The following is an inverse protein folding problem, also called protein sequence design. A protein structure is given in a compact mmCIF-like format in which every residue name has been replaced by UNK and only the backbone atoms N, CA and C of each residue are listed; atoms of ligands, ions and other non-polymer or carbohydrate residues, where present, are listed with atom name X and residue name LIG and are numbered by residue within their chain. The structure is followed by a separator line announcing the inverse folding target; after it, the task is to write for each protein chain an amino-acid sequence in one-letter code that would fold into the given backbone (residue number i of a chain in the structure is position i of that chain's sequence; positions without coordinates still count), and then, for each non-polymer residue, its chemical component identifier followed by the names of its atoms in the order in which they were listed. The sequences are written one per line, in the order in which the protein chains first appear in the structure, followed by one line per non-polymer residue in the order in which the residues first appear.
data_IF_761594688190
#
_entry.id   IF_761594688190
#
_cell.length_a   1.000
_cell.length_b   1.000
_cell.length_c   1.000
_cell.angle_alpha   90.00
_cell.angle_beta   90.00
_cell.angle_gamma   90.00
#
_symmetry.space_group_name_H-M   'P 1'
#
loop_
_entity.id
_entity.type
_entity.pdbx_description
1 polymer ?
#
# COMPACT_ATOMS: atom_id res chain seq x y z
N UNK A 1 22.45 4.04 -2.56
CA UNK A 1 20.83 3.38 -2.59
C UNK A 1 20.65 4.59 -4.35
N UNK A 2 20.20 4.08 -5.07
CA UNK A 2 19.49 4.63 -5.92
C UNK A 2 18.35 5.45 -5.51
N UNK A 3 18.08 7.15 -6.17
CA UNK A 3 17.47 8.02 -5.56
C UNK A 3 16.38 8.11 -6.20
N UNK A 4 16.10 7.74 -7.55
CA UNK A 4 14.56 7.63 -8.50
C UNK A 4 14.22 6.40 -9.12
N UNK A 5 13.02 6.45 -9.15
CA UNK A 5 11.92 5.10 -9.59
C UNK A 5 12.48 4.78 -11.09
N UNK A 6 13.10 5.74 -11.86
CA UNK A 6 14.04 5.59 -13.32
C UNK A 6 15.05 5.09 -13.02
N UNK A 7 16.26 5.26 -11.90
CA UNK A 7 17.50 4.53 -11.67
C UNK A 7 16.96 3.18 -11.53
N UNK A 8 15.91 2.71 -10.74
CA UNK A 8 15.97 1.10 -10.22
C UNK A 8 15.23 0.63 -11.55
N UNK A 9 14.44 1.40 -12.53
CA UNK A 9 13.98 0.78 -13.68
C UNK A 9 14.84 0.56 -14.72
N UNK A 10 16.07 1.16 -14.87
CA UNK A 10 17.01 1.20 -15.42
C UNK A 10 18.11 0.49 -15.79
N UNK A 11 18.51 0.12 -13.99
CA UNK A 11 19.11 -0.76 -13.29
C UNK A 11 18.75 -2.38 -13.58
N UNK A 12 17.65 -2.11 -13.08
CA UNK A 12 16.75 -3.73 -13.48
C UNK A 12 16.86 -4.31 -14.87
N UNK A 13 16.43 -3.39 -16.28
CA UNK A 13 16.10 -3.47 -17.30
C UNK A 13 18.04 -3.59 -18.38
N UNK A 14 18.95 -3.07 -17.22
CA UNK A 14 20.09 -3.53 -17.48
C UNK A 14 20.94 -4.80 -17.40
N UNK A 15 20.34 -5.43 -15.87
CA UNK A 15 21.03 -6.26 -15.24
C UNK A 15 19.90 -8.00 -15.67
N UNK A 16 18.91 -7.40 -15.63
CA UNK A 16 18.11 -8.57 -15.52
C UNK A 16 16.93 -8.44 -16.88
N UNK A 17 17.43 -7.63 -17.93
CA UNK A 17 16.32 -7.34 -18.86
C UNK A 17 14.99 -8.69 -19.34
N UNK A 18 15.23 -9.80 -19.24
CA UNK A 18 14.54 -11.04 -19.35
C UNK A 18 13.65 -11.44 -18.21
N UNK A 19 14.20 -11.17 -17.12
CA UNK A 19 13.53 -11.53 -15.72
C UNK A 19 12.12 -10.94 -15.73
N UNK A 20 11.26 -11.71 -15.36
CA UNK A 20 9.54 -11.00 -15.60
C UNK A 20 9.53 -10.21 -14.00
N UNK A 21 9.15 -9.20 -14.42
CA UNK A 21 8.49 -8.55 -13.24
C UNK A 21 7.11 -8.53 -12.73
N UNK A 22 6.56 -8.39 -13.65
CA UNK A 22 4.52 -8.52 -13.49
C UNK A 22 4.50 -9.64 -14.14
N UNK A 23 3.24 -10.32 -13.36
CA UNK A 23 2.80 -11.05 -14.08
C UNK A 23 1.21 -10.86 -13.22
N UNK A 24 0.57 -10.78 -14.34
CA UNK A 24 -1.19 -10.80 -14.46
C UNK A 24 -2.02 -11.82 -14.54
N UNK A 25 -3.30 -12.49 -14.02
CA UNK A 25 -3.91 -13.79 -14.40
C UNK A 25 -5.22 -12.99 -14.90
N UNK A 26 -5.82 -14.09 -15.21
CA UNK A 26 -7.08 -14.06 -16.01
C UNK A 26 -7.52 -15.71 -16.13
N UNK A 27 -8.39 -15.82 -15.34
CA UNK A 27 -8.89 -17.36 -15.25
C UNK A 27 -7.47 -18.40 -15.18
N UNK A 28 -7.00 -19.84 -16.26
CA UNK A 28 -5.49 -19.94 -16.33
C UNK A 28 -4.95 -19.73 -16.83
N UNK A 29 -5.09 -18.68 -17.90
CA UNK A 29 -3.97 -17.32 -18.34
C UNK A 29 -3.31 -16.11 -17.58
N UNK A 30 -1.98 -16.53 -17.73
CA UNK A 30 -1.09 -15.72 -17.19
C UNK A 30 -0.33 -14.65 -18.44
N UNK A 31 -0.15 -13.49 -17.78
CA UNK A 31 0.47 -12.59 -18.86
C UNK A 31 1.60 -12.12 -18.24
N UNK A 32 2.58 -12.14 -18.63
CA UNK A 32 3.88 -11.59 -17.92
C UNK A 32 4.56 -10.79 -18.74
N UNK A 33 5.37 -9.89 -18.39
CA UNK A 33 5.87 -8.58 -18.55
C UNK A 33 7.39 -8.79 -17.65
N UNK A 34 8.78 -9.04 -18.46
CA UNK A 34 9.29 -8.63 -17.95
C UNK A 34 10.34 -7.24 -18.02
N UNK A 35 11.26 -6.98 -17.16
CA UNK A 35 11.63 -5.80 -17.02
C UNK A 35 12.24 -4.86 -18.24
N UNK A 36 12.56 -5.58 -19.70
CA UNK A 36 12.90 -4.59 -20.54
C UNK A 36 11.62 -4.64 -21.11
N UNK A 37 10.31 -5.56 -21.09
CA UNK A 37 8.95 -4.78 -21.65
C UNK A 37 8.03 -3.90 -20.41
N UNK A 38 7.91 -4.05 -19.87
CA UNK A 38 8.35 -3.07 -18.99
C UNK A 38 8.98 -1.05 -18.83
N UNK A 39 10.02 -1.35 -19.14
CA UNK A 39 11.27 -0.45 -19.20
C UNK A 39 10.90 0.26 -20.48
N UNK A 40 10.51 -0.65 -21.99
CA UNK A 40 9.91 0.08 -22.95
C UNK A 40 8.25 0.67 -23.05
N UNK A 41 7.52 0.34 -22.17
CA UNK A 41 5.97 0.99 -22.19
C UNK A 41 6.13 1.71 -21.42
N UNK A 42 6.98 1.91 -20.54
CA UNK A 42 6.79 3.42 -19.51
C UNK A 42 7.50 4.20 -19.92
N UNK A 43 8.71 4.20 -20.99
CA UNK A 43 9.74 5.19 -21.21
C UNK A 43 8.65 5.77 -22.88
N UNK A 44 8.02 4.62 -22.95
CA UNK A 44 7.47 5.46 -25.12
C UNK A 44 6.27 5.88 -24.02
N UNK A 45 5.13 6.02 -22.92
CA UNK A 45 4.03 7.05 -22.71
C UNK A 45 4.83 8.03 -21.83
N UNK A 46 6.23 7.80 -21.20
CA UNK A 46 6.68 9.02 -21.20
C UNK A 46 7.07 9.91 -22.00
N UNK A 47 7.92 9.51 -23.24
CA UNK A 47 8.07 10.22 -24.14
C UNK A 47 6.70 11.11 -24.63
N UNK A 48 5.98 10.12 -24.63
CA UNK A 48 4.35 10.83 -24.95
C UNK A 48 3.91 11.98 -24.63
N UNK A 49 3.99 12.36 -23.17
CA UNK A 49 3.41 12.92 -21.44
C UNK A 49 4.53 14.24 -22.46
N UNK A 50 5.66 14.06 -22.30
CA UNK A 50 6.60 15.15 -22.76
C UNK A 50 6.24 15.85 -24.05
N UNK A 51 6.15 15.14 -25.37
CA UNK A 51 5.59 15.40 -26.20
C UNK A 51 4.26 16.21 -26.26
N UNK A 52 3.22 15.82 -25.00
CA UNK A 52 2.02 16.56 -24.82
C UNK A 52 1.70 17.75 -24.30
N UNK A 53 2.46 17.72 -22.86
CA UNK A 53 2.83 18.81 -22.19
C UNK A 53 4.42 19.89 -22.11
N UNK A 54 4.03 20.60 -22.06
CA UNK A 54 5.12 21.94 -22.25
C UNK A 54 6.40 21.93 -21.14
N UNK A 55 5.06 21.73 -19.97
CA UNK A 55 6.17 22.13 -18.71
C UNK A 55 5.33 20.24 -17.96
N UNK A 56 6.30 19.99 -17.02
CA UNK A 56 6.10 19.24 -15.57
C UNK A 56 4.92 19.73 -14.91
N UNK A 57 4.92 18.65 -13.84
CA UNK A 57 4.01 19.04 -12.59
C UNK A 57 2.64 18.93 -12.83
N UNK A 58 2.19 17.98 -13.99
CA UNK A 58 0.53 17.96 -14.46
C UNK A 58 -0.06 16.75 -13.42
N UNK A 59 -0.86 16.98 -13.09
CA UNK A 59 -2.33 16.23 -12.00
C UNK A 59 -2.09 15.11 -13.68
N UNK A 60 -2.05 14.06 -12.87
CA UNK A 60 -1.97 12.76 -13.71
C UNK A 60 -3.21 11.57 -12.62
N UNK A 61 -4.31 11.47 -12.87
CA UNK A 61 -5.52 11.11 -12.36
C UNK A 61 -5.16 9.74 -12.85
N UNK A 62 -5.54 8.14 -11.79
CA UNK A 62 -4.75 6.85 -12.24
C UNK A 62 -6.42 5.85 -11.60
N UNK A 63 -7.06 5.43 -11.96
CA UNK A 63 -8.07 4.68 -11.43
C UNK A 63 -8.17 3.00 -12.09
N UNK A 64 -7.83 2.55 -11.61
CA UNK A 64 -8.06 0.98 -12.03
C UNK A 64 -7.78 0.20 -10.78
N UNK A 65 -7.95 -0.96 -10.86
CA UNK A 65 -7.90 -2.42 -10.27
C UNK A 65 -6.59 -2.52 -10.74
N UNK A 66 -5.44 -3.23 -9.43
CA UNK A 66 -4.33 -3.05 -10.21
C UNK A 66 -3.78 -4.36 -11.13
N UNK A 67 -2.63 -4.16 -11.81
CA UNK A 67 -2.49 -4.56 -12.77
C UNK A 67 -0.83 -3.83 -13.53
N UNK A 68 -0.83 -4.51 -14.07
CA UNK A 68 0.60 -3.94 -14.42
C UNK A 68 0.58 -2.75 -15.57
N UNK A 69 -0.39 -2.35 -16.38
CA UNK A 69 -0.52 -1.01 -16.62
C UNK A 69 -0.70 -0.09 -15.88
N UNK A 70 -1.37 -0.65 -14.41
CA UNK A 70 -1.45 0.18 -13.58
C UNK A 70 0.22 1.18 -13.09
N UNK A 71 0.81 0.01 -12.99
CA UNK A 71 2.33 0.25 -12.73
C UNK A 71 3.18 1.22 -13.71
N UNK A 72 2.81 0.75 -14.58
CA UNK A 72 3.40 1.67 -15.92
C UNK A 72 2.86 2.81 -16.51
N UNK A 73 1.92 3.13 -16.36
CA UNK A 73 1.15 4.65 -15.92
C UNK A 73 1.72 5.50 -14.62
N UNK A 74 1.50 4.89 -13.46
CA UNK A 74 2.07 5.34 -12.49
C UNK A 74 3.64 5.98 -12.79
N UNK A 75 4.86 5.45 -13.14
CA UNK A 75 6.10 5.15 -13.77
C UNK A 75 6.77 5.85 -14.44
N UNK A 76 5.71 6.01 -16.14
CA UNK A 76 5.41 6.77 -16.81
C UNK A 76 5.41 8.15 -16.75
N UNK A 77 4.59 8.66 -16.24
CA UNK A 77 4.14 9.67 -15.29
C UNK A 77 4.94 10.85 -14.61
N UNK A 78 5.52 9.62 -13.50
CA UNK A 78 6.99 10.39 -12.85
C UNK A 78 7.95 10.45 -13.58
N UNK A 79 8.70 9.20 -14.56
CA UNK A 79 9.56 9.64 -15.44
C UNK A 79 9.75 10.63 -16.55
N UNK A 80 8.18 11.38 -16.63
CA UNK A 80 8.00 12.88 -17.51
C UNK A 80 8.27 13.73 -16.12
N UNK A 81 8.15 13.79 -15.15
CA UNK A 81 8.23 14.88 -13.89
C UNK A 81 6.84 15.06 -13.50
N UNK A 82 5.49 14.32 -14.09
CA UNK A 82 4.24 13.95 -13.52
C UNK A 82 3.97 13.53 -12.54
N UNK A 83 2.71 14.48 -11.49
CA UNK A 83 2.23 13.95 -10.55
C UNK A 83 1.11 12.74 -10.61
N UNK A 84 1.39 11.90 -9.90
CA UNK A 84 -0.12 10.98 -10.14
C UNK A 84 -0.86 11.15 -8.82
N UNK A 85 -1.96 11.02 -9.22
CA UNK A 85 -3.37 11.23 -7.84
C UNK A 85 -4.07 9.82 -8.13
N UNK A 86 -2.88 8.73 -7.56
CA UNK A 86 -4.46 7.01 -7.98
C UNK A 86 -5.56 7.60 -6.76
N UNK A 87 -6.06 6.73 -7.04
CA UNK A 87 -7.99 7.07 -6.59
C UNK A 87 -8.40 5.10 -7.01
N UNK A 88 -9.11 5.29 -5.52
CA UNK A 88 -9.91 4.19 -5.37
C UNK A 88 -10.91 3.81 -6.28
N UNK A 89 -11.25 2.70 -6.53
CA UNK A 89 -11.73 2.07 -7.66
C UNK A 89 -13.53 2.31 -6.99
N UNK A 90 -13.74 2.24 -5.04
CA UNK A 90 -14.87 2.34 -5.03
C UNK A 90 -15.38 3.66 -3.89
N UNK A 91 -14.48 4.76 -4.63
CA UNK A 91 -14.77 6.12 -3.86
C UNK A 91 -15.90 6.84 -4.44
N UNK A 92 -16.81 7.31 -3.60
CA UNK A 92 -18.33 7.60 -4.29
C UNK A 92 -17.77 8.83 -5.20
N UNK A 93 -18.68 8.91 -6.21
CA UNK A 93 -18.53 10.40 -6.95
C UNK A 93 -17.89 11.71 -6.80
N UNK A 94 -18.94 12.00 -5.61
CA UNK A 94 -18.46 13.31 -4.85
C UNK A 94 -16.86 13.49 -4.24
N UNK A 95 -16.24 12.69 -3.96
CA UNK A 95 -14.94 12.18 -3.88
C UNK A 95 -14.25 12.56 -4.37
N UNK A 96 -14.40 11.51 -6.07
CA UNK A 96 -13.86 11.52 -6.86
C UNK A 96 -13.78 12.87 -7.80
N UNK A 97 -14.91 13.81 -8.09
CA UNK A 97 -15.21 15.25 -7.94
C UNK A 97 -14.11 16.13 -7.25
N UNK A 98 -14.37 15.97 -6.11
CA UNK A 98 -13.17 16.91 -4.89
C UNK A 98 -11.98 16.43 -5.77
N UNK A 99 -11.46 15.35 -5.60
CA UNK A 99 -9.91 14.86 -5.93
C UNK A 99 -9.43 15.42 -7.47
N UNK A 100 -10.15 15.31 -8.14
CA UNK A 100 -10.07 15.85 -9.91
C UNK A 100 -9.77 17.23 -9.85
N UNK A 101 -10.78 17.82 -9.04
CA UNK A 101 -10.73 19.42 -9.12
C UNK A 101 -9.71 20.20 -8.03
N UNK A 102 -9.38 19.72 -7.08
CA UNK A 102 -8.68 20.02 -6.08
C UNK A 102 -6.99 20.21 -6.74
N UNK A 103 -6.53 19.11 -7.97
CA UNK A 103 -5.63 18.83 -8.01
C UNK A 103 -4.86 19.36 -8.98
N UNK A 104 -6.61 19.74 -10.00
CA UNK A 104 -6.48 20.67 -11.32
C UNK A 104 -6.04 19.34 -12.15
N UNK A 105 -6.46 18.35 -12.08
CA UNK A 105 -6.14 16.92 -13.16
C UNK A 105 -6.29 17.24 -14.74
N UNK A 106 -5.27 16.66 -15.12
CA UNK A 106 -5.45 16.91 -16.65
C UNK A 106 -5.32 15.41 -17.32
N UNK A 107 -5.13 14.54 -16.86
CA UNK A 107 -4.73 13.46 -17.88
C UNK A 107 -6.03 12.17 -16.40
N UNK A 108 -6.73 11.15 -17.11
CA UNK A 108 -7.16 10.52 -16.36
C UNK A 108 -7.14 9.07 -17.03
N UNK A 109 -5.82 8.09 -15.97
CA UNK A 109 -5.97 7.03 -16.92
C UNK A 109 -7.20 5.99 -16.06
N UNK A 110 -8.16 4.96 -16.87
CA UNK A 110 -8.97 4.61 -16.78
C UNK A 110 -8.81 2.78 -16.93
N UNK A 111 -8.47 2.14 -16.25
CA UNK A 111 -8.53 0.88 -16.14
C UNK A 111 -10.46 -0.24 -15.49
N UNK A 112 -10.05 -1.16 -15.44
CA UNK A 112 -10.83 -1.77 -14.42
C UNK A 112 -11.29 -0.65 -13.30
N UNK A 113 -12.63 -0.87 -13.17
CA UNK A 113 -13.35 0.06 -11.97
C UNK A 113 -14.60 -0.27 -11.67
N UNK A 114 -15.31 -0.15 -10.18
CA UNK A 114 -16.74 -0.33 -10.17
C UNK A 114 -17.38 0.85 -10.24
N UNK A 115 -16.73 2.16 -10.26
CA UNK A 115 -17.32 3.10 -9.77
C UNK A 115 -17.48 3.83 -11.23
N UNK A 116 -17.45 3.67 -12.31
CA UNK A 116 -16.89 4.48 -13.81
C UNK A 116 -18.37 5.18 -13.73
N UNK A 117 -19.26 4.69 -13.62
CA UNK A 117 -20.76 5.40 -14.27
C UNK A 117 -20.98 6.52 -13.07
N UNK A 118 -20.05 6.94 -12.07
CA UNK A 118 -20.55 7.86 -11.24
C UNK A 118 -19.32 8.85 -11.22
N UNK A 119 -18.24 8.73 -11.54
CA UNK A 119 -16.56 9.29 -12.38
C UNK A 119 -17.10 9.99 -13.54
N UNK A 120 -17.45 9.25 -14.61
CA UNK A 120 -17.71 9.97 -15.92
C UNK A 120 -18.94 11.12 -15.46
N UNK A 121 -19.67 10.82 -15.06
CA UNK A 121 -20.24 12.27 -14.51
C UNK A 121 -19.94 13.55 -14.01
N UNK A 122 -18.74 13.18 -13.47
CA UNK A 122 -18.28 14.70 -13.06
C UNK A 122 -16.73 14.82 -13.25
N UNK A 123 -16.47 14.18 -14.44
CA UNK A 123 -15.50 14.22 -14.98
C UNK A 123 -15.54 15.90 -15.63
N UNK A 124 -14.27 16.66 -14.94
CA UNK A 124 -13.91 18.35 -15.59
C UNK A 124 -13.89 18.29 -16.79
N UNK A 125 -13.83 19.38 -17.41
CA UNK A 125 -13.88 19.96 -18.97
C UNK A 125 -12.64 19.79 -19.49
N UNK A 126 -12.49 19.17 -20.48
CA UNK A 126 -11.40 19.21 -21.12
C UNK A 126 -10.19 18.14 -20.87
N UNK A 127 -10.67 17.10 -19.59
CA UNK A 127 -9.70 15.72 -19.10
C UNK A 127 -9.74 15.00 -20.31
N UNK A 128 -8.03 14.74 -20.35
CA UNK A 128 -7.98 13.68 -21.37
C UNK A 128 -7.82 12.46 -20.50
N UNK A 129 -9.26 11.51 -21.12
CA UNK A 129 -8.95 9.99 -20.41
C UNK A 129 -8.32 9.14 -21.58
N UNK A 130 -7.43 8.39 -20.62
CA UNK A 130 -6.57 7.24 -21.33
C UNK A 130 -7.10 5.98 -21.03
N UNK A 131 -7.75 5.20 -21.91
CA UNK A 131 -8.35 3.97 -21.61
C UNK A 131 -6.84 3.33 -21.25
N UNK A 132 -6.59 2.31 -20.48
CA UNK A 132 -5.67 1.25 -20.25
C UNK A 132 -6.30 -0.24 -20.96
N UNK A 133 -4.86 -1.42 -21.55
CA UNK A 133 -5.57 -2.00 -22.49
C UNK A 133 -6.35 -2.94 -21.87
N UNK A 134 -7.84 -3.73 -22.78
CA UNK A 134 -8.61 -4.32 -22.73
C UNK A 134 -9.96 -3.30 -22.08
N UNK A 135 -9.87 -2.21 -22.09
CA UNK A 135 -10.93 -1.33 -21.44
C UNK A 135 -11.29 -0.56 -22.57
N UNK A 136 -12.87 -0.84 -22.61
CA UNK A 136 -13.60 0.00 -23.85
C UNK A 136 -14.48 1.39 -22.64
N UNK A 137 -14.27 2.79 -22.97
CA UNK A 137 -15.36 3.45 -22.23
C UNK A 137 -16.39 4.40 -23.44
N UNK A 138 -17.23 3.95 -22.53
CA UNK A 138 -18.30 4.73 -23.74
C UNK A 138 -18.21 6.39 -24.26
N UNK A 139 -17.22 6.74 -23.84
CA UNK A 139 -17.02 8.26 -24.26
C UNK A 139 -15.44 8.07 -24.78
N UNK A 140 -15.29 9.50 -25.41
CA UNK A 140 -14.33 9.76 -26.39
C UNK A 140 -12.86 9.63 -25.33
N UNK A 141 -11.96 8.59 -25.96
CA UNK A 141 -11.13 8.87 -25.28
C UNK A 141 -9.53 8.06 -25.88
N UNK A 142 -8.45 8.49 -25.59
CA UNK A 142 -7.57 7.47 -26.08
C UNK A 142 -6.70 6.41 -26.01
N UNK A 143 -6.46 5.71 -26.66
CA UNK A 143 -6.17 4.20 -25.86
C UNK A 143 -4.62 4.02 -25.80
N UNK A 144 -3.92 3.38 -24.51
CA UNK A 144 -2.79 3.12 -24.38
C UNK A 144 -2.13 3.02 -25.62
N UNK A 145 -2.28 1.97 -26.75
CA UNK A 145 -1.71 1.30 -27.25
C UNK A 145 -1.11 1.83 -28.92
N UNK A 146 -1.92 3.14 -28.86
CA UNK A 146 -2.08 4.42 -29.72
C UNK A 146 -0.69 5.12 -29.47
N UNK A 147 -1.18 4.96 -28.41
CA UNK A 147 0.10 6.67 -27.97
C UNK A 147 1.43 6.22 -27.22
N UNK A 148 1.64 4.71 -26.84
CA UNK A 148 3.04 3.97 -26.78
C UNK A 148 3.58 3.97 -28.62
N UNK A 149 2.73 3.39 -29.60
CA UNK A 149 3.79 2.80 -30.10
C UNK A 149 4.02 4.12 -31.36
N UNK A 150 4.35 5.80 -31.42
CA UNK A 150 4.80 6.30 -32.02
C UNK A 150 6.16 6.46 -31.16
N UNK A 151 6.26 6.15 -29.83
CA UNK A 151 7.45 6.37 -29.09
C UNK A 151 8.48 5.19 -28.27
N UNK A 152 7.80 3.94 -28.72
CA UNK A 152 8.48 2.76 -28.85
C UNK A 152 10.08 2.88 -28.88
N UNK A 153 10.44 2.41 -28.55
CA UNK A 153 12.53 2.38 -28.28
C UNK A 153 12.80 4.00 -27.84
N UNK A 154 12.47 5.39 -27.64
CA UNK A 154 12.54 6.45 -27.52
C UNK A 154 12.82 6.26 -25.97
N UNK A 155 13.76 7.37 -24.99
CA UNK A 155 13.59 7.71 -24.03
C UNK A 155 13.30 9.20 -23.77
N UNK A 156 12.91 8.84 -22.43
CA UNK A 156 12.16 10.44 -22.28
C UNK A 156 13.84 11.03 -21.82
N UNK A 157 13.70 12.46 -22.01
CA UNK A 157 14.88 13.70 -21.21
C UNK A 157 14.61 14.15 -20.20
N UNK A 158 13.39 13.90 -19.75
CA UNK A 158 13.62 14.72 -18.07
C UNK A 158 14.22 13.62 -17.22
N UNK A 159 15.03 14.33 -16.45
CA UNK A 159 16.00 13.49 -15.63
C UNK A 159 15.43 13.70 -13.99
N UNK A 160 14.86 12.86 -13.12
CA UNK A 160 13.99 12.75 -11.87
C UNK A 160 14.99 12.98 -11.24
N UNK A 161 14.64 13.61 -10.21
CA UNK A 161 15.26 14.18 -9.03
C UNK A 161 14.53 13.63 -7.97
N UNK A 162 15.33 13.37 -6.22
CA UNK A 162 15.31 12.25 -5.29
C UNK A 162 13.88 13.29 -4.76
N UNK A 163 14.06 14.66 -5.08
CA UNK A 163 13.25 15.46 -4.78
C UNK A 163 11.85 15.75 -5.18
N UNK A 164 11.99 15.27 -6.03
CA UNK A 164 10.70 15.35 -6.98
C UNK A 164 9.40 14.71 -7.06
N UNK A 165 8.39 15.74 -6.77
CA UNK A 165 6.89 15.31 -6.49
C UNK A 165 6.30 13.99 -7.50
N UNK A 166 6.10 13.19 -6.89
CA UNK A 166 5.48 12.15 -7.74
C UNK A 166 4.31 11.82 -7.73
N UNK A 167 3.55 11.78 -6.13
CA UNK A 167 2.49 11.34 -6.08
C UNK A 167 1.51 12.21 -5.12
N UNK A 168 0.18 12.25 -5.04
CA UNK A 168 -0.49 12.72 -4.16
C UNK A 168 -1.44 11.68 -3.43
N UNK A 169 -1.33 11.28 -2.20
CA UNK A 169 -1.83 10.13 -1.79
C UNK A 169 -3.28 10.70 -0.93
N UNK A 170 -4.45 10.53 -1.27
CA UNK A 170 -5.37 11.03 -0.93
C UNK A 170 -6.04 9.87 0.43
N UNK A 171 -6.23 10.63 1.75
CA UNK A 171 -6.69 10.12 3.14
C UNK A 171 -7.94 10.54 3.76
N UNK A 172 -8.50 9.95 3.71
CA UNK A 172 -10.29 10.55 4.96
C UNK A 172 -9.31 11.34 5.80
N UNK A 173 -9.32 12.55 5.88
CA UNK A 173 -8.91 13.58 7.36
C UNK A 173 -9.93 13.16 8.54
N UNK A 174 -9.73 13.34 9.82
CA UNK A 174 -10.54 13.86 10.40
C UNK A 174 -11.79 14.77 10.13
N UNK A 175 -11.32 15.56 9.77
CA UNK A 175 -12.43 16.48 9.16
C UNK A 175 -13.19 16.10 8.10
N UNK A 176 -13.48 15.19 7.36
CA UNK A 176 -14.19 14.60 6.50
C UNK A 176 -13.63 14.95 5.03
N UNK A 177 -12.90 16.22 5.01
CA UNK A 177 -12.32 16.64 3.63
C UNK A 177 -11.07 15.92 3.37
N UNK A 178 -10.76 15.32 2.26
CA UNK A 178 -9.50 14.06 2.15
C UNK A 178 -8.59 15.32 2.03
N UNK A 179 -7.36 14.96 2.55
CA UNK A 179 -6.07 15.66 2.37
C UNK A 179 -5.19 14.44 1.33
N UNK A 180 -4.81 15.51 -0.20
CA UNK A 180 -3.49 14.75 -0.50
C UNK A 180 -2.32 15.06 0.07
N UNK A 181 -1.72 13.84 0.79
CA UNK A 181 -0.65 13.52 1.39
C UNK A 181 0.76 13.54 0.02
N UNK A 182 1.52 14.90 0.17
CA UNK A 182 2.82 14.55 -0.85
C UNK A 182 3.92 13.60 -0.76
N UNK A 183 3.94 13.06 -1.87
CA UNK A 183 5.21 11.83 -1.83
C UNK A 183 5.67 11.90 -3.20
N UNK A 184 6.98 12.09 -2.65
CA UNK A 184 8.69 12.11 -3.69
C UNK A 184 9.25 10.85 -3.79
N UNK A 185 9.99 10.92 -4.40
CA UNK A 185 10.89 9.80 -4.49
C UNK A 185 11.55 9.33 -3.60
N UNK A 186 11.88 10.11 -2.96
CA UNK A 186 13.17 10.34 -1.51
C UNK A 186 11.86 10.07 -0.06
N UNK A 187 10.39 10.31 -0.20
CA UNK A 187 9.54 10.00 0.59
C UNK A 187 8.68 8.23 0.60
N UNK A 188 9.35 8.10 -0.49
CA UNK A 188 8.90 6.71 -1.23
C UNK A 188 9.93 5.24 -0.52
N UNK A 189 11.27 5.98 -1.62
CA UNK A 189 12.31 4.98 -1.76
C UNK A 189 12.89 4.47 -0.43
N UNK A 190 13.20 5.67 0.32
CA UNK A 190 13.91 5.53 1.81
C UNK A 190 12.77 4.16 2.77
N UNK A 191 11.77 4.91 3.13
CA UNK A 191 11.35 3.63 3.93
C UNK A 191 11.40 2.25 3.61
N UNK A 192 11.29 2.01 1.82
CA UNK A 192 11.18 0.49 1.02
C UNK A 192 12.68 -0.03 1.31
N UNK A 193 13.39 1.18 1.35
CA UNK A 193 15.16 0.36 1.46
C UNK A 193 15.31 -0.10 2.56
N UNK A 194 15.27 0.67 3.67
CA UNK A 194 15.14 0.28 5.38
C UNK A 194 14.17 -0.61 5.33
N UNK A 195 13.06 -0.68 5.00
CA UNK A 195 12.41 -1.90 5.10
C UNK A 195 12.74 -3.21 4.49
N UNK A 196 13.46 -2.99 3.28
CA UNK A 196 13.77 -4.12 2.33
C UNK A 196 15.57 -4.19 3.26
N UNK A 197 16.07 -3.68 4.08
CA UNK A 197 17.55 -4.13 4.62
C UNK A 197 17.10 -4.61 5.84
N UNK A 198 16.04 -4.24 6.58
CA UNK A 198 15.51 -4.89 8.11
C UNK A 198 15.37 -5.99 8.12
N UNK A 199 14.97 -6.87 7.19
CA UNK A 199 13.88 -8.47 6.92
C UNK A 199 14.81 -8.86 5.66
N UNK A 200 15.43 -8.18 5.84
CA UNK A 200 17.09 -8.54 4.23
C UNK A 200 16.26 -9.46 2.95
N UNK A 201 15.80 -8.41 2.49
CA UNK A 201 14.75 -9.16 1.39
C UNK A 201 15.82 -9.34 -0.25
N UNK A 202 15.61 -10.62 -0.42
CA UNK A 202 16.34 -10.96 -1.36
C UNK A 202 16.29 -10.59 -2.98
N UNK A 203 16.97 -10.29 -3.48
CA UNK A 203 16.90 -10.11 -5.12
C UNK A 203 15.64 -11.36 -5.77
N UNK A 204 14.61 -10.90 -6.51
CA UNK A 204 13.87 -11.62 -7.77
C UNK A 204 12.65 -12.27 -6.32
N UNK A 205 12.69 -11.33 -5.10
CA UNK A 205 11.53 -11.73 -3.84
C UNK A 205 9.61 -11.91 -4.91
N UNK A 206 9.18 -12.49 -4.43
CA UNK A 206 7.62 -12.72 -4.84
C UNK A 206 7.04 -11.69 -3.88
N UNK A 207 6.10 -11.16 -4.88
CA UNK A 207 5.53 -10.15 -3.88
C UNK A 207 3.73 -10.28 -4.57
N UNK A 208 2.45 -10.71 -3.60
CA UNK A 208 1.65 -10.71 -4.28
C UNK A 208 0.64 -9.11 -3.96
N UNK A 209 0.12 -8.96 -4.82
CA UNK A 209 -0.79 -7.30 -4.79
C UNK A 209 -1.82 -7.69 -5.21
N UNK A 210 -2.83 -7.42 -4.11
CA UNK A 210 -4.24 -7.37 -3.99
C UNK A 210 -5.65 -6.05 -3.15
N UNK A 211 -4.10 -5.44 -2.79
CA UNK A 211 -4.62 -3.97 -1.90
C UNK A 211 -4.81 -3.03 -2.88
N UNK A 212 -5.64 -2.01 -2.63
CA UNK A 212 -5.71 -1.00 -3.36
C UNK A 212 -4.91 -0.29 -3.52
N UNK A 213 -3.93 -0.27 -5.03
CA UNK A 213 -2.78 0.68 -5.47
C UNK A 213 -3.27 2.16 -5.00
N UNK A 214 -4.35 2.93 -4.40
CA UNK A 214 -4.96 4.10 -3.95
C UNK A 214 -4.14 4.05 -3.22
N UNK A 215 -3.59 2.94 -2.03
CA UNK A 215 -3.64 2.94 -0.76
C UNK A 215 -1.89 3.17 -0.98
N UNK A 216 -1.46 4.22 0.45
CA UNK A 216 0.12 3.88 0.36
C UNK A 216 0.90 2.63 0.55
N UNK A 217 -0.04 2.15 1.30
CA UNK A 217 0.84 0.73 1.86
C UNK A 217 1.14 -0.37 0.51
N UNK A 218 -0.19 -0.64 0.01
CA UNK A 218 0.29 -1.37 -1.35
C UNK A 218 1.18 -0.90 -2.23
N UNK A 219 1.17 0.15 -2.54
CA UNK A 219 2.58 1.32 -3.61
C UNK A 219 4.00 1.41 -2.89
N UNK A 220 3.92 1.38 -1.52
CA UNK A 220 5.41 1.13 -1.03
C UNK A 220 5.74 -0.36 -0.40
N UNK A 221 4.69 -1.20 0.04
CA UNK A 221 5.04 -2.61 0.51
C UNK A 221 5.00 -3.33 -0.82
N UNK A 222 4.45 -2.84 -1.53
CA UNK A 222 4.24 -4.21 -3.11
C UNK A 222 5.10 -3.36 -4.11
N UNK A 223 4.84 -2.70 -4.51
CA UNK A 223 5.31 -1.90 -6.01
C UNK A 223 6.82 -1.61 -5.77
N UNK A 224 6.82 -0.60 -4.89
CA UNK A 224 8.14 0.12 -4.53
C UNK A 224 8.99 -0.84 -3.90
N UNK A 225 8.66 -1.98 -3.33
CA UNK A 225 9.73 -3.31 -2.42
C UNK A 225 10.12 -3.99 -3.79
N UNK A 226 8.80 -4.30 -4.57
CA UNK A 226 9.16 -5.43 -6.18
C UNK A 226 10.54 -4.04 -6.92
N UNK A 227 10.57 -2.65 -7.00
CA UNK A 227 11.36 -2.08 -7.54
C UNK A 227 13.02 -2.00 -6.77
N UNK A 228 12.54 -1.89 -5.82
CA UNK A 228 13.93 -1.85 -5.24
C UNK A 228 14.48 -3.45 -4.66
N UNK A 229 13.91 -4.07 -4.83
CA UNK A 229 14.77 -5.37 -4.62
C UNK A 229 14.65 -6.91 -6.21
N UNK A 230 14.15 -6.21 -7.37
CA UNK A 230 13.89 -6.56 -8.50
C UNK A 230 13.08 -7.99 -8.66
N UNK A 231 12.23 -7.36 -7.76
CA UNK A 231 11.65 -8.56 -7.43
C UNK A 231 10.30 -8.96 -8.31
N UNK A 232 9.46 -10.16 -7.92
CA UNK A 232 8.45 -10.58 -9.00
C UNK A 232 6.86 -10.26 -8.52
N UNK A 233 6.01 -9.43 -9.09
CA UNK A 233 4.60 -9.17 -8.75
C UNK A 233 3.21 -10.08 -8.95
N UNK A 234 2.51 -10.86 -8.71
CA UNK A 234 1.89 -11.47 -8.99
C UNK A 234 0.44 -10.94 -8.27
N UNK A 235 -0.36 -10.13 -9.78
CA UNK A 235 -1.50 -9.64 -9.33
C UNK A 235 -2.82 -10.67 -9.33
N UNK A 236 -3.68 -10.20 -7.93
CA UNK A 236 -4.65 -11.15 -8.36
C UNK A 236 -5.54 -9.97 -8.93
N UNK A 237 -6.01 -11.52 -9.17
CA UNK A 237 -7.49 -10.87 -10.57
C UNK A 237 -8.47 -10.49 -9.71
N UNK A 238 -9.34 -10.68 -8.36
CA UNK A 238 -9.99 -10.39 -7.85
C UNK A 238 -10.33 -10.76 -6.84
N UNK A 239 -10.64 -10.22 -5.38
CA UNK A 239 -10.92 -10.75 -4.05
C UNK A 239 -11.90 -11.54 -4.19
N UNK A 240 -12.62 -12.36 -4.48
CA UNK A 240 -12.88 -13.42 -4.83
C UNK A 240 -12.00 -14.73 -5.18
N UNK A 241 -10.98 -14.53 -6.10
CA UNK A 241 -10.23 -15.22 -6.23
C UNK A 241 -8.97 -15.43 -5.64
N UNK A 242 -9.08 -14.77 -4.38
CA UNK A 242 -7.69 -14.31 -3.37
C UNK A 242 -6.78 -15.63 -2.97
N UNK A 243 -7.93 -16.73 -2.60
CA UNK A 243 -7.40 -18.09 -2.50
C UNK A 243 -7.12 -18.85 -2.73
N UNK A 244 -7.37 -18.90 -4.45
CA UNK A 244 -6.46 -19.69 -6.02
C UNK A 244 -5.38 -18.85 -5.66
N UNK A 245 -5.55 -17.37 -5.81
CA UNK A 245 -3.90 -16.61 -6.63
C UNK A 245 -3.22 -16.68 -5.65
N UNK A 246 -2.96 -16.47 -4.04
CA UNK A 246 -2.01 -16.74 -3.59
C UNK A 246 -1.26 -17.75 -3.21
N UNK A 247 -1.66 -19.09 -3.33
CA UNK A 247 -1.22 -20.22 -3.42
C UNK A 247 -0.31 -20.21 -4.81
N UNK A 248 -0.40 -19.96 -6.01
CA UNK A 248 0.32 -19.72 -7.11
C UNK A 248 1.16 -19.17 -6.88
N UNK A 249 0.73 -17.84 -6.63
CA UNK A 249 2.30 -16.99 -6.02
C UNK A 249 3.45 -17.69 -4.98
N UNK A 250 2.98 -17.61 -3.87
CA UNK A 250 3.37 -18.53 -2.52
C UNK A 250 4.90 -17.29 -2.75
N UNK A 251 4.49 -15.86 -2.17
CA UNK A 251 5.27 -14.72 -1.71
C UNK A 251 5.93 -14.98 -0.72
N UNK A 252 6.89 -14.30 -0.75
CA UNK A 252 8.31 -13.81 0.40
C UNK A 252 7.83 -12.84 1.40
N UNK A 253 7.19 -12.05 0.61
CA UNK A 253 6.67 -11.36 1.54
C UNK A 253 4.96 -10.82 1.50
N UNK A 254 4.16 -10.67 2.68
CA UNK A 254 2.85 -10.65 2.63
C UNK A 254 2.29 -9.84 3.69
N UNK A 255 1.45 -8.52 2.95
CA UNK A 255 0.72 -7.48 3.86
C UNK A 255 -0.35 -7.72 3.91
N UNK A 256 -1.08 -8.03 5.03
CA UNK A 256 -2.78 -8.07 5.03
C UNK A 256 -3.09 -7.02 6.53
N UNK A 257 -4.43 -6.52 6.15
CA UNK A 257 -4.94 -5.83 7.11
C UNK A 257 -5.50 -6.84 8.26
N UNK A 258 -5.83 -6.79 9.69
CA UNK A 258 -6.62 -7.11 10.09
C UNK A 258 -7.62 -8.09 9.48
N UNK A 259 -8.50 -7.41 9.13
CA UNK A 259 -9.45 -8.06 8.35
C UNK A 259 -9.25 -9.21 6.97
N UNK A 260 -8.58 -9.22 6.41
CA UNK A 260 -7.98 -10.22 5.40
C UNK A 260 -7.40 -11.57 6.03
N UNK A 261 -6.64 -11.20 7.32
CA UNK A 261 -6.41 -11.87 8.27
C UNK A 261 -7.56 -13.17 8.93
N UNK A 262 -8.61 -12.16 9.60
CA UNK A 262 -9.64 -12.99 9.58
C UNK A 262 -10.69 -13.38 8.66
N UNK A 263 -10.34 -13.11 7.32
CA UNK A 263 -11.41 -13.67 5.84
C UNK A 263 -10.50 -15.15 6.28
N UNK A 264 -9.24 -15.17 5.96
CA UNK A 264 -8.43 -16.43 5.90
C UNK A 264 -8.41 -17.33 7.13
N UNK A 265 -8.82 -16.80 8.49
CA UNK A 265 -8.66 -18.08 9.32
C UNK A 265 -10.33 -18.34 9.61
N UNK A 266 -11.36 -17.54 9.05
CA UNK A 266 -12.63 -17.95 8.46
C UNK A 266 -12.87 -19.17 7.79
N UNK A 267 -11.95 -19.43 6.46
CA UNK A 267 -11.71 -19.73 4.91
C UNK A 267 -11.05 -21.39 5.55
N UNK A 268 -9.91 -21.26 6.76
CA UNK A 268 -9.16 -22.41 7.21
C UNK A 268 -10.51 -22.90 8.22
N UNK A 269 -11.38 -22.26 8.91
CA UNK A 269 -12.38 -23.60 10.00
C UNK A 269 -13.29 -23.67 9.08
N UNK A 270 -13.88 -23.08 8.07
CA UNK A 270 -14.66 -23.59 7.24
C UNK A 270 -14.30 -24.77 6.89
N UNK A 271 -13.10 -25.30 6.11
CA UNK A 271 -12.54 -26.41 5.37
C UNK A 271 -12.93 -27.56 6.58
N UNK A 272 -12.63 -27.36 7.92
CA UNK A 272 -12.40 -28.25 8.61
C UNK A 272 -13.67 -28.67 9.45
N UNK A 273 -14.82 -27.32 8.88
CA UNK A 273 -16.09 -27.62 9.52
C UNK A 273 -16.51 -26.98 11.08
N UNK A 274 -15.22 -26.96 12.11
CA UNK A 274 -15.28 -25.86 13.08
C UNK A 274 -14.20 -25.65 13.78
N UNK A 275 -14.06 -24.81 14.49
CA UNK A 275 -12.95 -24.57 15.51
C UNK A 275 -12.61 -25.71 16.08
N UNK A 276 -13.43 -26.52 16.77
CA UNK A 276 -13.13 -28.02 17.64
C UNK A 276 -12.22 -28.78 16.64
N UNK A 277 -12.85 -29.00 15.33
CA UNK A 277 -11.99 -29.95 14.40
C UNK A 277 -10.45 -29.29 14.32
N UNK A 278 -10.77 -28.15 14.11
CA UNK A 278 -8.92 -27.69 14.00
C UNK A 278 -8.45 -27.55 15.00
N UNK A 279 -9.05 -27.75 16.09
CA UNK A 279 -8.48 -27.93 17.68
C UNK A 279 -7.94 -29.30 17.86
N UNK A 280 -8.75 -30.35 17.65
CA UNK A 280 -8.62 -31.34 17.45
C UNK A 280 -7.42 -32.26 16.28
N UNK A 281 -7.07 -31.18 15.42
CA UNK A 281 -6.26 -31.68 13.91
C UNK A 281 -5.08 -31.45 14.86
N UNK A 282 -5.05 -30.20 15.80
CA UNK A 282 -3.40 -29.99 15.68
C UNK A 282 -3.07 -30.13 16.78
N UNK A 283 -4.03 -30.79 17.74
CA UNK A 283 -3.51 -31.93 18.90
C UNK A 283 -2.88 -33.09 18.07
N UNK A 284 -3.43 -34.09 17.21
CA UNK A 284 -2.82 -34.96 16.53
C UNK A 284 -1.88 -34.83 16.12
N UNK A 285 -1.84 -33.64 15.26
CA UNK A 285 -0.42 -33.57 14.00
C UNK A 285 -0.11 -32.13 14.21
N UNK A 286 0.04 -31.16 14.86
CA UNK A 286 0.63 -30.06 14.72
C UNK A 286 1.36 -29.73 13.80
N UNK A 287 2.11 -30.03 13.54
CA UNK A 287 3.11 -29.97 12.68
C UNK A 287 3.03 -30.20 10.99
N UNK A 288 2.37 -31.26 10.96
CA UNK A 288 1.59 -31.88 9.67
C UNK A 288 0.66 -30.91 8.95
N UNK A 289 0.00 -30.94 10.02
CA UNK A 289 -1.56 -29.62 9.68
C UNK A 289 -0.95 -28.36 9.82
N UNK A 290 -0.28 -28.02 10.31
CA UNK A 290 0.82 -25.97 10.41
C UNK A 290 1.17 -26.38 8.83
N UNK A 291 1.95 -27.23 8.44
CA UNK A 291 2.98 -27.47 7.52
C UNK A 291 1.63 -27.48 5.81
N UNK A 292 0.57 -28.14 6.25
CA UNK A 292 -0.28 -28.43 5.22
C UNK A 292 -1.15 -26.65 4.75
N UNK A 293 -1.57 -26.41 5.69
CA UNK A 293 -2.25 -24.90 5.91
C UNK A 293 -1.50 -24.21 5.59
N UNK A 294 0.10 -23.51 5.49
CA UNK A 294 0.93 -22.94 5.08
C UNK A 294 0.90 -23.20 3.43
N UNK A 295 1.76 -24.47 3.12
CA UNK A 295 0.91 -25.08 1.69
C UNK A 295 0.06 -24.89 1.13
N UNK A 296 -1.52 -25.04 1.14
CA UNK A 296 -2.69 -24.38 1.14
C UNK A 296 -2.58 -22.98 1.14
N UNK A 297 -2.45 -22.09 1.81
CA UNK A 297 -2.49 -20.29 1.54
C UNK A 297 -1.41 -19.84 0.99
N UNK A 298 -0.01 -21.04 0.42
CA UNK A 298 0.80 -19.90 0.05
C UNK A 298 1.78 -19.88 0.45
N UNK A 299 1.69 -19.51 2.21
CA UNK A 299 2.64 -19.13 2.90
C UNK A 299 3.62 -19.80 3.50
N UNK A 300 4.42 -20.97 2.56
CA UNK A 300 5.18 -22.14 2.86
C UNK A 300 6.53 -21.65 2.77
N UNK A 301 6.59 -20.37 1.77
CA UNK A 301 7.59 -19.66 1.40
C UNK A 301 7.68 -18.01 2.00
N UNK A 302 6.93 -17.85 2.26
CA UNK A 302 6.83 -16.63 3.12
C UNK A 302 7.90 -16.50 4.41
N UNK A 303 8.52 -15.28 4.08
CA UNK A 303 9.98 -14.78 5.23
C UNK A 303 9.40 -14.14 6.29
N UNK A 304 8.10 -12.92 5.44
CA UNK A 304 7.49 -12.01 6.54
C UNK A 304 6.42 -12.35 5.82
N UNK A 305 5.70 -12.16 6.89
CA UNK A 305 4.02 -11.54 7.50
C UNK A 305 3.20 -10.51 8.25
N UNK A 306 2.87 -9.23 7.64
CA UNK A 306 2.50 -8.14 8.60
C UNK A 306 1.40 -8.03 8.51
N UNK A 307 1.01 -7.35 9.35
CA UNK A 307 -0.03 -7.13 10.10
C UNK A 307 0.16 -5.42 10.40
N UNK A 308 -1.13 -4.77 9.94
CA UNK A 308 -0.96 -3.12 10.44
C UNK A 308 -2.20 -2.20 9.48
N UNK A 309 -1.88 -0.99 9.74
CA UNK A 309 -3.45 -0.26 9.35
C UNK A 309 -4.60 -0.12 10.20
N UNK A 310 -4.37 -1.24 11.00
CA UNK A 310 -5.51 -1.19 12.49
C UNK A 310 -5.11 -2.14 13.20
N UNK A 311 -5.43 -2.22 14.34
CA UNK A 311 -5.05 -3.10 15.41
C UNK A 311 -5.28 -4.16 15.71
N UNK A 312 -4.83 -5.15 15.42
CA UNK A 312 -4.49 -6.79 15.37
C UNK A 312 -4.96 -7.46 16.67
N UNK A 313 -6.33 -7.96 16.65
CA UNK A 313 -6.31 -8.71 18.14
C UNK A 313 -5.55 -9.52 17.99
N UNK A 314 -4.99 -9.84 19.51
CA UNK A 314 -3.63 -11.14 20.17
C UNK A 314 -3.93 -12.35 19.76
N UNK A 315 -5.47 -12.59 19.99
CA UNK A 315 -6.05 -14.07 19.91
C UNK A 315 -5.85 -14.00 18.08
N UNK A 316 -5.77 -13.06 17.19
CA UNK A 316 -5.60 -13.79 15.85
C UNK A 316 -4.46 -14.10 15.52
N UNK A 317 -3.23 -13.29 16.35
CA UNK A 317 -2.08 -13.77 15.98
C UNK A 317 -1.39 -14.98 16.51
N UNK A 318 -2.09 -15.30 17.86
CA UNK A 318 -1.76 -16.33 18.71
C UNK A 318 -2.28 -17.80 17.43
N UNK A 319 -3.39 -17.58 17.11
CA UNK A 319 -4.30 -18.59 16.09
C UNK A 319 -3.12 -18.81 15.02
N UNK A 320 -2.41 -18.20 14.48
CA UNK A 320 -1.89 -18.32 13.46
C UNK A 320 -0.73 -19.04 13.50
N UNK A 321 0.27 -18.64 14.95
CA UNK A 321 1.13 -18.92 15.64
C UNK A 321 1.43 -20.65 15.61
N UNK A 322 -0.08 -21.48 15.85
CA UNK A 322 -0.25 -22.10 15.93
C UNK A 322 0.13 -23.30 14.68
N UNK A 323 -0.05 -22.59 13.75
CA UNK A 323 0.42 -23.23 12.26
C UNK A 323 1.71 -22.85 11.82
N UNK A 324 2.59 -22.47 12.98
CA UNK A 324 3.75 -21.69 12.31
C UNK A 324 3.70 -20.67 11.71
N UNK A 325 2.56 -19.87 11.66
CA UNK A 325 2.42 -18.70 10.54
C UNK A 325 2.80 -17.45 11.59
N UNK A 326 3.87 -16.89 11.43
CA UNK A 326 4.12 -15.70 12.79
C UNK A 326 3.80 -14.30 11.55
N UNK A 327 2.84 -13.88 12.35
CA UNK A 327 2.75 -12.48 12.26
C UNK A 327 3.24 -11.33 12.99
N UNK A 328 3.86 -10.48 12.25
CA UNK A 328 4.21 -9.27 12.85
C UNK A 328 3.49 -8.28 13.00
N UNK A 329 3.43 -7.37 13.85
CA UNK A 329 3.09 -6.21 13.42
C UNK A 329 3.43 -4.91 13.37
N UNK A 330 2.89 -3.76 13.00
CA UNK A 330 3.93 -2.32 12.56
C UNK A 330 3.02 -1.21 12.54
N UNK A 331 3.32 -0.36 12.27
CA UNK A 331 2.88 0.94 12.42
C UNK A 331 3.54 1.81 11.40
N UNK A 332 2.33 2.56 10.47
CA UNK A 332 2.62 3.36 9.68
C UNK A 332 1.96 4.45 9.20
N UNK A 333 1.92 5.79 8.66
CA UNK A 333 1.05 6.48 8.23
C UNK A 333 1.33 6.94 6.64
N UNK A 334 0.66 7.70 5.59
CA UNK A 334 0.80 8.04 4.32
C UNK A 334 1.94 9.16 4.43
N UNK A 335 1.69 10.11 6.30
CA UNK A 335 2.80 10.84 6.21
C UNK A 335 3.95 10.65 6.70
N UNK A 336 4.23 9.21 7.35
CA UNK A 336 5.54 8.75 7.33
C UNK A 336 5.39 7.11 7.29
N UNK A 337 5.89 6.17 6.61
CA UNK A 337 5.77 4.86 6.16
C UNK A 337 6.42 4.05 7.36
N UNK A 338 6.45 3.47 7.68
CA UNK A 338 6.87 1.77 8.73
C UNK A 338 7.95 2.76 9.46
N UNK A 339 7.75 3.39 10.51
CA UNK A 339 8.95 3.62 11.47
C UNK A 339 9.21 3.02 12.47
N UNK A 340 8.26 2.23 12.97
CA UNK A 340 7.98 0.96 13.88
C UNK A 340 7.65 0.11 13.29
N UNK A 341 8.68 -1.55 13.62
CA UNK A 341 7.90 -2.65 13.17
C UNK A 341 8.06 -3.63 14.07
N UNK A 342 7.63 -5.06 14.07
CA UNK A 342 8.14 -6.03 14.48
C UNK A 342 9.24 -6.81 13.91
N UNK A 343 10.08 -7.45 14.83
CA UNK A 343 10.87 -8.27 14.22
C UNK A 343 10.51 -10.01 14.54
N UNK A 344 10.42 -11.18 14.08
CA UNK A 344 10.20 -12.00 14.25
C UNK A 344 10.97 -12.37 15.22
N UNK A 345 12.52 -12.36 16.00
CA UNK A 345 13.41 -12.60 16.44
C UNK A 345 13.06 -12.24 18.17
N UNK A 346 12.69 -10.62 17.77
CA UNK A 346 11.94 -10.01 19.40
C UNK A 346 10.68 -9.73 19.31
N UNK A 347 9.81 -10.16 18.82
CA UNK A 347 8.27 -10.08 18.67
C UNK A 347 7.70 -10.42 19.84
N UNK A 348 6.70 -9.06 20.11
CA UNK A 348 5.83 -9.01 21.09
C UNK A 348 4.43 -9.05 20.81
N UNK A 349 3.50 -9.74 21.03
CA UNK A 349 2.16 -9.71 20.68
C UNK A 349 1.24 -8.87 21.10
N UNK A 350 0.67 -7.96 20.32
CA UNK A 350 0.01 -6.45 20.75
C UNK A 350 0.60 -5.20 20.49
N UNK A 351 2.30 -5.74 20.47
CA UNK A 351 2.75 -4.18 20.41
C UNK A 351 3.30 -3.90 18.79
N UNK A 352 3.41 -2.70 18.47
CA UNK A 352 3.85 -2.52 17.12
C UNK A 352 5.14 -3.07 16.75
N UNK A 353 5.80 -3.55 17.48
CA UNK A 353 7.85 -3.32 17.56
C UNK A 353 8.45 -2.21 18.05
N UNK A 354 9.35 -1.82 17.57
CA UNK A 354 10.83 -1.12 17.70
C UNK A 354 11.12 -0.08 16.77
N UNK A 355 11.37 1.20 16.71
CA UNK A 355 11.39 2.02 15.92
C UNK A 355 12.32 1.20 14.79
N UNK A 356 12.47 1.60 13.92
CA UNK A 356 13.40 0.81 12.62
C UNK A 356 14.82 2.13 12.78
N UNK A 357 15.70 1.09 12.11
CA UNK A 357 16.95 2.07 11.72
C UNK A 357 17.05 3.44 11.22
N UNK A 358 17.85 4.58 11.62
CA UNK A 358 17.44 5.69 10.96
C UNK A 358 16.18 6.63 11.50
N UNK A 359 15.21 6.20 11.97
CA UNK A 359 14.22 6.91 12.67
C UNK A 359 14.11 7.16 13.92
N UNK A 360 14.10 8.44 14.31
CA UNK A 360 13.63 8.80 15.46
C UNK A 360 12.47 9.15 16.08
N UNK A 361 12.33 8.37 16.84
CA UNK A 361 10.90 8.53 17.76
C UNK A 361 10.70 9.25 18.92
N UNK A 362 10.16 10.07 19.06
CA UNK A 362 9.51 10.83 20.64
C UNK A 362 7.97 10.88 21.31
N UNK A 363 7.71 10.38 22.55
CA UNK A 363 6.50 10.72 22.75
C UNK A 363 5.95 11.85 23.40
N UNK A 364 5.76 12.41 23.35
CA UNK A 364 4.62 14.35 23.66
C UNK A 364 4.12 13.77 24.95
N UNK A 365 4.47 14.97 25.86
CA UNK A 365 3.69 15.37 27.28
C UNK A 365 2.31 14.41 26.67
N UNK A 366 1.61 14.54 25.78
CA UNK A 366 0.03 14.12 25.72
C UNK A 366 -0.18 12.74 25.48
N UNK A 367 0.97 11.67 25.31
CA UNK A 367 1.26 10.38 24.69
C UNK A 367 1.22 10.38 23.86
N UNK A 368 1.49 11.83 22.27
CA UNK A 368 1.64 11.25 21.11
C UNK A 368 2.61 10.45 20.78
N UNK A 369 2.65 9.86 20.07
CA UNK A 369 3.93 9.26 19.02
C UNK A 369 4.42 10.61 17.86
N UNK A 370 5.17 11.03 17.86
CA UNK A 370 6.54 11.80 17.13
C UNK A 370 7.16 11.41 16.15
N UNK A 371 7.13 11.12 15.03
CA UNK A 371 8.40 11.03 13.66
C UNK A 371 8.94 11.45 13.36
N UNK A 372 10.49 11.56 13.51
CA UNK A 372 11.34 11.89 12.54
C UNK A 372 12.21 11.22 11.85
N UNK A 373 12.11 11.33 10.30
CA UNK A 373 13.01 10.20 9.77
C UNK A 373 13.07 10.91 8.05
N UNK A 374 14.42 10.52 7.51
CA UNK A 374 14.59 10.51 6.20
C UNK A 374 13.39 9.80 4.97
N UNK A 375 12.81 10.10 4.35
CA UNK A 375 11.28 9.91 3.95
C UNK A 375 10.05 9.97 4.62
N UNK A 376 10.00 10.98 5.33
CA UNK A 376 8.36 11.20 5.76
C UNK A 376 8.07 12.12 4.69
N UNK A 377 6.82 12.70 4.83
CA UNK A 377 5.87 13.51 3.67
C UNK A 377 6.46 14.52 3.44
N UNK A 378 6.63 15.62 2.77
CA UNK A 378 7.54 17.18 3.11
C UNK A 378 5.88 17.68 2.94
N UNK A 379 4.71 17.22 3.12
CA UNK A 379 3.14 17.63 3.69
C UNK A 379 2.04 17.53 3.17
N UNK A 380 0.99 18.15 2.77
CA UNK A 380 -0.25 18.08 2.46
C UNK A 380 -0.32 19.14 1.13
N UNK A 381 -1.09 18.60 -0.10
CA UNK A 381 -0.52 19.74 -1.17
C UNK A 381 -2.21 20.61 -1.36
N UNK A 382 -1.34 21.62 -1.41
CA UNK A 382 -2.00 23.20 -1.28
C UNK A 382 -2.82 22.86 0.05
N UNK A 383 -2.57 22.64 1.31
CA UNK A 383 -3.05 22.56 2.57
C UNK A 383 -2.09 23.74 3.42
N UNK A 384 -1.34 24.39 3.05
CA UNK A 384 -0.25 25.00 4.08
C UNK A 384 -0.26 24.73 5.49
N UNK A 385 -1.41 25.34 5.76
CA UNK A 385 -2.02 25.65 7.64
C UNK A 385 -2.01 23.66 8.12
N UNK A 386 -2.76 23.06 7.32
CA UNK A 386 -2.26 21.90 7.73
C UNK A 386 -1.15 20.84 7.90
N UNK A 387 -0.30 21.00 6.86
CA UNK A 387 1.22 20.91 6.62
C UNK A 387 1.46 21.63 8.42
N UNK A 388 1.60 22.63 8.79
CA UNK A 388 2.09 23.48 9.94
C UNK A 388 1.47 22.33 11.03
N UNK A 389 0.42 22.15 11.19
CA UNK A 389 -0.12 21.05 11.91
C UNK A 389 0.29 19.99 12.37
N UNK A 390 0.85 19.31 11.30
CA UNK A 390 1.00 17.52 11.50
C UNK A 390 2.72 17.82 11.69
N UNK A 391 3.48 18.80 10.43
CA UNK A 391 4.40 18.67 10.48
C UNK A 391 5.13 20.25 11.15
N UNK A 392 5.63 19.60 11.84
CA UNK A 392 6.40 20.80 13.50
C UNK A 392 8.14 20.28 13.46
N UNK A 393 8.90 21.51 13.02
CA UNK A 393 10.30 21.02 13.67
C UNK A 393 10.98 20.15 12.96
N UNK A 394 10.18 19.53 12.15
CA UNK A 394 10.95 18.14 11.20
C UNK A 394 10.74 17.20 11.74
N UNK A 395 9.51 16.98 13.09
CA UNK A 395 8.66 16.18 13.66
C UNK A 395 7.48 15.87 12.68
N UNK A 396 6.71 14.81 12.94
CA UNK A 396 5.19 14.10 12.69
C UNK A 396 4.90 14.00 13.29
N UNK A 397 3.72 14.52 13.58
CA UNK A 397 2.79 14.76 14.80
C UNK A 397 1.88 13.58 14.91
N UNK A 398 1.73 12.68 14.74
CA UNK A 398 0.94 11.27 14.21
C UNK A 398 -0.27 11.13 14.28
N UNK A 399 -0.59 12.21 15.70
CA UNK A 399 -2.07 11.81 16.35
C UNK A 399 -1.93 10.69 16.97
N UNK A 400 -1.48 9.68 17.11
CA UNK A 400 -1.83 8.31 17.84
C UNK A 400 -1.10 8.48 18.96
N UNK A 401 -1.53 8.12 19.91
CA UNK A 401 -1.59 7.73 21.16
C UNK A 401 -0.33 6.51 21.35
N UNK A 402 0.40 6.13 22.14
CA UNK A 402 1.24 5.28 22.39
C UNK A 402 1.77 5.32 24.10
N UNK A 403 2.04 3.70 24.30
CA UNK A 403 2.90 3.78 25.93
C UNK A 403 4.22 2.66 25.22
N UNK A 404 5.10 2.99 25.84
CA UNK A 404 6.27 2.30 25.58
C UNK A 404 6.63 1.32 27.23
N UNK A 405 6.86 -0.14 26.97
CA UNK A 405 6.85 -0.77 28.07
C UNK A 405 8.67 -0.46 28.01
N UNK A 406 9.42 -1.12 29.32
CA UNK A 406 10.47 -1.46 30.23
C UNK A 406 11.62 -2.07 29.00
N UNK A 407 11.23 -2.08 28.23
CA UNK A 407 11.93 -3.10 27.09
C UNK A 407 12.13 -2.35 25.38
N UNK A 408 11.25 -1.36 25.79
CA UNK A 408 11.14 -0.34 24.73
C UNK A 408 9.91 -0.88 23.04
N UNK A 409 9.13 -1.72 23.44
CA UNK A 409 8.58 -1.53 22.77
C UNK A 409 6.90 -0.67 22.59
N UNK A 410 6.67 -0.55 21.61
CA UNK A 410 5.84 0.37 21.29
C UNK A 410 4.09 -0.12 21.34
N UNK A 411 3.13 0.23 22.09
CA UNK A 411 2.28 0.09 21.73
C UNK A 411 0.68 0.90 21.97
N UNK A 412 0.25 1.03 20.50
CA UNK A 412 -1.03 2.08 20.26
C UNK A 412 -2.09 2.15 21.60
N UNK A 413 -2.20 2.90 22.02
CA UNK A 413 -3.17 3.30 23.23
C UNK A 413 -4.51 3.90 22.88
N UNK A 414 -4.83 4.66 21.45
CA UNK A 414 -5.96 5.71 21.09
C UNK A 414 -5.30 6.51 20.08
N UNK A 415 -6.10 7.60 19.81
CA UNK A 415 -5.83 8.96 18.93
C UNK A 415 -6.14 10.09 20.16
N UNK A 416 -5.24 11.20 19.55
CA UNK A 416 -5.11 12.27 20.59
C UNK A 416 -6.26 12.89 20.55
N UNK A 417 -7.10 12.72 19.17
CA UNK A 417 -8.69 13.80 19.00
C UNK A 417 -10.22 12.56 19.33
N UNK A 418 -9.69 11.07 19.77
CA UNK A 418 -10.46 10.59 19.63
C UNK A 418 -11.01 10.39 21.13
N UNK A 419 -10.55 11.73 21.92
CA UNK A 419 -11.09 11.23 23.67
C UNK A 419 -12.63 12.24 23.23
N UNK A 420 -13.38 11.66 23.76
CA UNK A 420 -14.72 12.51 23.96
C UNK A 420 -14.55 12.69 25.91
N UNK A 421 -15.41 13.81 26.36
CA UNK A 421 -15.76 13.82 27.45
C UNK A 421 -16.83 13.06 27.84
N UNK A 422 -17.59 12.80 28.66
CA UNK A 422 -19.13 12.62 29.41
C UNK A 422 -19.43 13.93 29.50
N UNK A 423 -20.96 13.24 30.05
CA UNK A 423 -21.42 14.41 30.29
C UNK A 423 -21.17 15.31 32.23
N UNK A 424 -20.94 14.37 32.54
CA UNK A 424 -19.91 14.05 33.75
C UNK A 424 -18.58 14.49 33.67
N UNK A 425 -17.84 14.94 32.87
CA UNK A 425 -16.50 15.49 32.52
C UNK A 425 -15.54 14.69 32.34
N UNK A 426 -15.89 13.04 32.73
CA UNK A 426 -14.60 12.23 32.51
C UNK A 426 -14.26 12.33 30.85
N UNK A 427 -12.58 11.79 30.71
CA UNK A 427 -12.51 11.66 29.29
C UNK A 427 -12.72 10.15 29.27
N UNK A 428 -13.37 9.60 27.79
CA UNK A 428 -13.34 8.38 27.51
C UNK A 428 -12.04 8.45 26.17
N UNK A 429 -11.38 7.28 26.29
CA UNK A 429 -10.82 6.92 24.86
C UNK A 429 -11.43 5.36 24.61
N UNK A 430 -11.82 5.63 23.33
CA UNK A 430 -13.01 4.73 22.54
C UNK A 430 -11.88 3.17 22.68
N UNK A 431 -11.12 3.70 21.86
CA UNK A 431 -10.16 2.22 20.96
C UNK A 431 -9.77 1.26 22.26
N UNK A 432 -9.21 1.75 23.66
CA UNK A 432 -9.17 0.72 24.66
C UNK A 432 -10.31 -0.58 25.04
N UNK A 433 -11.59 0.09 25.19
CA UNK A 433 -13.11 -0.48 25.32
C UNK A 433 -13.17 -0.84 24.24
N UNK A 434 -13.63 -0.25 22.91
CA UNK A 434 -13.68 -1.31 21.53
C UNK A 434 -12.64 -2.59 21.43
N UNK A 435 -11.56 -2.69 22.31
CA UNK A 435 -10.63 -3.65 21.73
C UNK A 435 -11.39 -4.95 22.62
N UNK A 436 -11.53 -4.67 24.24
CA UNK A 436 -11.69 -5.77 24.84
C UNK A 436 -13.14 -6.26 24.15
N UNK A 437 -14.24 -5.72 23.40
CA UNK A 437 -14.71 -6.33 22.83
C UNK A 437 -14.72 -7.00 21.52
N UNK A 438 -13.87 -6.57 20.83
CA UNK A 438 -13.18 -8.16 19.60
C UNK A 438 -12.74 -8.72 20.24
N UNK A 439 -12.71 -9.45 21.31
CA UNK A 439 -12.32 -10.43 21.94
C UNK A 439 -13.31 -11.32 21.52
N UNK A 440 -14.42 -11.07 21.58
CA UNK A 440 -15.70 -11.76 22.14
C UNK A 440 -16.29 -12.19 20.71
N UNK A 441 -16.19 -13.56 20.40
CA UNK A 441 -16.27 -13.92 19.20
C UNK A 441 -17.99 -13.85 18.49
N UNK A 442 -18.72 -13.32 19.26
CA UNK A 442 -19.98 -12.41 18.26
C UNK A 442 -19.89 -11.57 17.99
N UNK A 443 -19.02 -10.31 18.02
CA UNK A 443 -19.22 -9.04 18.23
C UNK A 443 -18.37 -8.67 16.74
N UNK A 444 -18.93 -8.81 15.60
CA UNK A 444 -17.74 -8.20 14.62
C UNK A 444 -17.18 -7.20 14.22
N UNK A 445 -17.86 -6.05 14.99
CA UNK A 445 -17.76 -4.83 14.79
C UNK A 445 -18.11 -4.14 16.38
N UNK A 446 -17.24 -2.82 16.70
CA UNK A 446 -18.04 -2.24 17.55
C UNK A 446 -17.71 -0.79 17.36
N UNK A 447 -18.23 0.13 17.64
CA UNK A 447 -17.79 1.98 17.97
C UNK A 447 -18.82 2.58 19.08
N UNK A 448 -17.46 3.06 19.65
CA UNK A 448 -17.73 3.76 20.75
C UNK A 448 -18.52 5.21 20.69
#
# INVERSE_FOLDING_TARGET
MLTTYTDYLNQWNSQYPDQVWLRERSGDSTTDWTWSQAHREINAMACWFESRFATTGQSVGLLSRNRAHWYFADLSACAAGHVVVPMFTTAPGETTDYVMSFTDMKVLFVGETENWDQVRQVLPEGILLIALPGVDLAQEHLRWEDLVAPFRGSMPAYQCQADDLVSLVFTSGTTGVPKGVMQTHSSNLIPIARFSSTFSMAVGAKFFSYLPLAHIAERQLIEGSSLVNCGEVHFNENLTTLLRDLPLCRPAFMFGPPRVWEQLQQGIIAQFGSQDAVDAALEADAEGVGKMIREKLGLDQAQYLLTAAAPTPPALIHWYDRFGICLMEGFGQTECMGPIVSRKEERRIGSIGKPTEDVEVRVSDEDELLVKAAGCSPGYYNMPEKTAETFIDGWVHTGDKVRIDEDGFYYITGRVKDYFKTIQGKFVAPTPIENIFTENPYTEQICL
#
